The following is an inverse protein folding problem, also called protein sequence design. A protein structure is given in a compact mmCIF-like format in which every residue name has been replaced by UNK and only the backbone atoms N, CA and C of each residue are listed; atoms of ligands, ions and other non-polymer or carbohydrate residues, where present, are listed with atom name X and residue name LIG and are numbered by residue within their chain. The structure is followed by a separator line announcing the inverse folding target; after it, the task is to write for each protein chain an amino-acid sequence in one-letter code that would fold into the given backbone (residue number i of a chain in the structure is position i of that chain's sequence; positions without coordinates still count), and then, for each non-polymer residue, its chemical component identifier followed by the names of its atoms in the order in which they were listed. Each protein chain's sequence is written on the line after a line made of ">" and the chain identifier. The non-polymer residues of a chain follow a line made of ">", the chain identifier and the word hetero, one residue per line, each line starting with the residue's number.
data_IF_661706022205
#
_entry.id   IF_661706022205
#
_cell.length_a   1.000
_cell.length_b   1.000
_cell.length_c   1.000
_cell.angle_alpha   90.00
_cell.angle_beta   90.00
_cell.angle_gamma   90.00
#
_symmetry.space_group_name_H-M   'P 1'
#
loop_
_entity.id
_entity.type
_entity.pdbx_description
1 polymer ?
#
# COMPACT_ATOMS: atom_id res chain seq x y z
N UNK A 1 -13.64 1.94 -1.15
CA UNK A 1 -14.58 1.71 -0.06
C UNK A 1 -15.98 1.03 -1.11
N UNK A 2 -16.32 1.63 -1.92
CA UNK A 2 -17.36 1.22 -2.47
C UNK A 2 -17.61 -0.58 -2.82
N UNK A 3 -16.23 -0.80 -3.69
CA UNK A 3 -15.83 -1.98 -3.95
C UNK A 3 -15.36 -2.90 -2.94
N UNK A 4 -14.91 -2.91 -1.85
CA UNK A 4 -14.87 -2.95 -0.81
C UNK A 4 -16.46 -3.96 -0.12
N UNK A 5 -16.99 -2.73 -0.10
CA UNK A 5 -18.27 -3.37 0.69
C UNK A 5 -19.21 -4.40 -0.43
N UNK A 6 -19.03 -3.42 -1.54
CA UNK A 6 -19.67 -4.60 -2.48
C UNK A 6 -19.27 -5.90 -2.62
N UNK A 7 -17.63 -6.34 -2.63
CA UNK A 7 -17.07 -7.73 -2.70
C UNK A 7 -17.74 -8.48 -1.40
N UNK A 8 -18.23 -7.71 -0.26
CA UNK A 8 -18.37 -8.42 1.40
C UNK A 8 -19.86 -8.51 0.80
N UNK A 9 -20.84 -8.17 -0.01
CA UNK A 9 -22.19 -8.03 -0.46
C UNK A 9 -22.03 -9.24 -1.28
N UNK A 10 -21.10 -9.10 -2.29
CA UNK A 10 -21.71 -10.15 -3.27
C UNK A 10 -21.07 -11.78 -3.17
N UNK A 11 -20.42 -11.71 -1.99
CA UNK A 11 -19.50 -12.93 -1.11
C UNK A 11 -18.24 -13.54 -2.16
N UNK A 12 -18.48 -12.36 -3.00
CA UNK A 12 -17.16 -13.38 -4.25
C UNK A 12 -16.64 -11.64 -4.72
N UNK A 13 -14.82 -12.05 -4.64
CA UNK A 13 -14.02 -11.30 -4.63
C UNK A 13 -13.65 -11.31 -6.29
N UNK A 14 -13.36 -12.49 -6.41
CA UNK A 14 -12.79 -12.44 -8.31
C UNK A 14 -13.54 -12.00 -9.28
N UNK A 15 -14.90 -11.47 -9.21
CA UNK A 15 -15.87 -10.56 -10.19
C UNK A 15 -14.72 -9.51 -9.98
N UNK A 16 -15.04 -8.63 -9.19
CA UNK A 16 -14.35 -7.21 -8.83
C UNK A 16 -12.80 -6.85 -9.08
N UNK A 17 -12.35 -8.41 -9.15
CA UNK A 17 -10.67 -8.20 -9.11
C UNK A 17 -10.47 -8.31 -10.65
N UNK A 18 -11.11 -9.33 -11.68
CA UNK A 18 -11.53 -9.14 -12.72
C UNK A 18 -12.08 -7.73 -13.45
N UNK A 19 -12.87 -7.28 -12.81
CA UNK A 19 -13.28 -5.89 -13.53
C UNK A 19 -12.30 -4.87 -13.56
N UNK A 20 -11.83 -4.38 -12.16
CA UNK A 20 -9.98 -3.64 -11.88
C UNK A 20 -9.18 -3.94 -12.59
N UNK A 21 -8.79 -5.62 -12.93
CA UNK A 21 -7.37 -5.88 -13.60
C UNK A 21 -7.87 -5.91 -14.94
N UNK A 22 -8.99 -6.02 -15.38
CA UNK A 22 -9.68 -5.74 -17.18
C UNK A 22 -9.32 -4.72 -17.17
N UNK A 23 -9.81 -4.06 -16.93
CA UNK A 23 -10.49 -2.17 -17.03
C UNK A 23 -8.63 -2.04 -17.11
N UNK A 24 -7.35 -2.03 -16.31
CA UNK A 24 -6.58 -1.83 -16.16
C UNK A 24 -5.44 -2.59 -17.82
N UNK A 25 -5.90 -3.79 -17.53
CA UNK A 25 -5.19 -4.22 -19.44
C UNK A 25 -5.66 -3.81 -20.29
N UNK A 26 -7.35 -3.26 -20.31
CA UNK A 26 -7.63 -2.56 -21.89
C UNK A 26 -7.27 -0.87 -21.88
N UNK A 27 -7.03 -0.56 -20.73
CA UNK A 27 -6.14 1.17 -21.03
C UNK A 27 -4.71 0.66 -21.53
N UNK A 28 -4.06 -0.02 -21.34
CA UNK A 28 -2.75 -0.58 -21.96
C UNK A 28 -2.60 -0.58 -23.71
N UNK A 29 -3.13 -0.97 -23.96
CA UNK A 29 -3.14 -0.57 -25.55
C UNK A 29 -3.64 0.87 -25.76
N UNK A 30 -4.44 1.92 -25.05
CA UNK A 30 -5.22 3.26 -25.49
C UNK A 30 -3.47 3.79 -25.13
N UNK A 31 -2.30 3.63 -24.44
CA UNK A 31 -1.29 4.51 -23.89
C UNK A 31 -0.53 4.59 -25.48
N UNK A 32 -0.04 3.36 -26.27
CA UNK A 32 0.36 3.64 -27.51
C UNK A 32 -0.12 3.82 -28.78
N UNK A 33 -1.72 4.13 -28.56
CA UNK A 33 -2.64 4.29 -29.24
C UNK A 33 -2.26 5.80 -29.55
N UNK A 34 -2.66 6.43 -27.93
CA UNK A 34 -2.54 7.50 -27.89
C UNK A 34 -2.12 8.79 -28.77
N UNK A 35 -2.61 9.57 -29.36
CA UNK A 35 -1.30 10.79 -29.92
C UNK A 35 -2.64 12.63 -29.81
N UNK A 36 -2.65 12.55 -28.38
CA UNK A 36 -3.17 13.23 -27.92
C UNK A 36 -2.95 13.11 -26.34
N UNK A 37 -2.93 14.61 -25.15
CA UNK A 37 -2.62 14.72 -24.22
C UNK A 37 -3.79 13.67 -23.37
N UNK A 38 -5.29 14.27 -23.52
CA UNK A 38 -6.41 14.16 -23.13
C UNK A 38 -6.51 12.23 -23.37
N UNK A 39 -6.28 11.93 -24.63
CA UNK A 39 -6.40 10.16 -24.77
C UNK A 39 -5.61 9.80 -23.82
N UNK A 40 -4.24 10.07 -23.20
CA UNK A 40 -3.25 9.61 -22.00
C UNK A 40 -3.75 9.68 -20.66
N UNK A 41 -4.68 10.77 -20.60
CA UNK A 41 -5.26 11.56 -19.28
C UNK A 41 -6.52 10.44 -19.54
N UNK A 42 -7.41 10.20 -19.88
CA UNK A 42 -8.39 9.45 -20.02
C UNK A 42 -8.02 7.89 -20.11
N UNK A 43 -7.26 7.68 -20.65
CA UNK A 43 -6.41 5.46 -19.92
C UNK A 43 -5.63 5.54 -19.11
N UNK A 44 -4.86 6.48 -18.44
CA UNK A 44 -4.76 6.92 -17.23
C UNK A 44 -5.82 6.96 -15.99
N UNK A 45 -7.17 7.55 -15.87
CA UNK A 45 -7.90 7.50 -15.45
C UNK A 45 -8.70 6.43 -15.14
N UNK A 46 -8.94 5.80 -16.20
CA UNK A 46 -9.59 4.68 -16.18
C UNK A 46 -9.05 3.30 -15.77
N UNK A 47 -7.32 3.27 -15.75
CA UNK A 47 -6.49 2.97 -14.95
C UNK A 47 -6.87 2.84 -13.42
N UNK A 48 -6.54 3.99 -13.65
CA UNK A 48 -6.79 4.52 -11.32
C UNK A 48 -8.34 4.29 -11.30
N UNK A 49 -9.47 4.33 -11.64
CA UNK A 49 -10.46 3.22 -11.40
C UNK A 49 -10.33 2.00 -11.34
N UNK A 50 -9.50 1.62 -12.25
CA UNK A 50 -9.49 0.18 -12.18
C UNK A 50 -8.59 -0.26 -10.71
N UNK A 51 -8.04 0.40 -10.26
CA UNK A 51 -7.01 0.35 -9.37
C UNK A 51 -7.73 0.38 -8.18
N UNK A 52 -8.65 1.52 -8.33
CA UNK A 52 -9.84 1.71 -6.86
C UNK A 52 -10.58 0.40 -6.39
N UNK A 53 -11.26 -0.16 -8.03
CA UNK A 53 -11.88 -1.25 -7.81
C UNK A 53 -11.43 -2.46 -7.24
N UNK A 54 -10.31 -2.65 -7.70
CA UNK A 54 -9.44 -4.11 -7.08
C UNK A 54 -8.52 -3.96 -5.80
N UNK A 55 -8.22 -2.77 -5.25
CA UNK A 55 -7.52 -2.75 -4.18
C UNK A 55 -8.18 -3.19 -2.99
N UNK A 56 -9.42 -3.14 -2.44
CA UNK A 56 -9.75 -3.36 -0.92
C UNK A 56 -10.31 -5.18 -1.23
N UNK A 57 -11.14 -5.67 -2.05
CA UNK A 57 -11.22 -6.79 -2.53
C UNK A 57 -10.38 -7.77 -2.95
N UNK A 58 -8.93 -7.01 -3.48
CA UNK A 58 -7.30 -7.68 -3.38
C UNK A 58 -7.19 -8.09 -2.27
N UNK A 59 -6.87 -7.26 -1.54
CA UNK A 59 -6.20 -7.41 0.13
C UNK A 59 -7.35 -8.10 1.06
N UNK A 60 -8.46 -8.13 0.68
CA UNK A 60 -9.71 -8.98 1.41
C UNK A 60 -9.52 -10.28 1.16
N UNK A 61 -9.44 -11.14 -0.16
CA UNK A 61 -9.44 -12.17 -0.70
C UNK A 61 -7.71 -12.80 0.52
N UNK A 62 -6.61 -11.94 0.09
CA UNK A 62 -5.91 -12.28 0.96
C UNK A 62 -6.08 -13.02 2.44
N UNK A 63 -6.46 -11.91 2.71
CA UNK A 63 -6.92 -12.33 4.21
C UNK A 63 -7.79 -13.05 4.37
N UNK A 64 -8.52 -13.60 3.76
CA UNK A 64 -9.91 -14.47 3.65
C UNK A 64 -8.83 -16.33 3.41
N UNK A 65 -7.81 -16.21 2.12
CA UNK A 65 -6.99 -17.51 2.14
C UNK A 65 -5.98 -17.45 2.79
N UNK A 66 -5.44 -16.46 3.67
CA UNK A 66 -4.29 -16.92 4.19
C UNK A 66 -4.75 -17.20 6.02
N UNK A 67 -4.01 -18.22 6.53
CA UNK A 67 -4.18 -18.96 7.25
C UNK A 67 -3.50 -17.62 8.64
N UNK A 68 -4.11 -17.78 9.97
CA UNK A 68 -4.43 -16.50 10.92
C UNK A 68 -2.50 -17.00 11.14
N UNK A 69 -2.19 -18.00 11.22
CA UNK A 69 -0.53 -18.03 12.14
C UNK A 69 0.40 -17.69 10.80
N UNK A 70 0.23 -17.42 9.32
CA UNK A 70 1.02 -16.89 8.26
C UNK A 70 0.33 -15.93 7.66
N UNK A 71 -0.30 -15.43 7.81
CA UNK A 71 -1.21 -13.91 7.39
C UNK A 71 -0.01 -13.48 7.24
N UNK A 72 0.38 -12.78 7.82
CA UNK A 72 1.84 -11.68 8.06
C UNK A 72 2.53 -12.17 7.38
N UNK A 73 2.86 -13.18 6.82
CA UNK A 73 4.15 -13.64 5.70
C UNK A 73 3.52 -13.59 4.39
N UNK A 74 1.87 -14.11 4.24
CA UNK A 74 1.58 -13.92 2.92
C UNK A 74 0.98 -12.02 2.79
N UNK A 75 0.96 -11.40 3.78
CA UNK A 75 0.99 -9.98 3.23
C UNK A 75 2.57 -9.73 2.93
N UNK A 76 3.22 -9.95 3.76
CA UNK A 76 4.57 -9.72 3.48
C UNK A 76 5.07 -9.81 2.07
N UNK A 77 4.76 -11.37 1.32
CA UNK A 77 5.09 -11.69 0.48
C UNK A 77 4.46 -10.54 -0.80
N UNK A 78 3.18 -10.89 -0.60
CA UNK A 78 2.15 -9.85 -1.84
C UNK A 78 3.00 -8.29 -1.74
N UNK A 79 3.43 -7.74 -1.01
CA UNK A 79 4.29 -6.62 -0.87
C UNK A 79 5.43 -6.83 -1.64
N UNK A 80 6.61 -7.82 -1.50
CA UNK A 80 7.78 -7.86 -2.08
C UNK A 80 7.40 -8.16 -3.55
N UNK A 81 6.37 -9.20 -3.98
CA UNK A 81 6.11 -9.06 -5.46
C UNK A 81 5.44 -7.57 -5.92
N UNK A 82 4.49 -6.92 -5.17
CA UNK A 82 3.89 -5.57 -5.84
C UNK A 82 5.63 -4.93 -5.92
N UNK A 83 6.21 -4.94 -5.44
CA UNK A 83 6.88 -3.74 -5.28
C UNK A 83 8.46 -4.28 -6.21
N UNK A 84 8.66 -5.97 -6.24
CA UNK A 84 9.37 -6.19 -7.79
C UNK A 84 8.87 -5.68 -8.73
N UNK A 85 7.79 -5.82 -9.30
CA UNK A 85 6.94 -5.43 -10.31
C UNK A 85 7.21 -3.97 -10.39
N UNK A 86 7.33 -3.39 -9.45
CA UNK A 86 7.12 -1.71 -9.70
C UNK A 86 8.93 -1.61 -10.02
N UNK A 87 10.14 -2.07 -9.67
CA UNK A 87 11.51 -2.30 -9.51
C UNK A 87 11.23 -2.81 -11.27
N UNK A 88 10.71 -3.76 -11.69
CA UNK A 88 11.24 -4.32 -12.87
C UNK A 88 10.50 -3.80 -13.97
N UNK A 89 9.55 -2.75 -13.92
CA UNK A 89 8.97 -2.33 -14.97
C UNK A 89 9.78 -1.63 -15.82
N UNK A 90 9.57 -0.06 -14.80
CA UNK A 90 10.85 0.57 -15.28
C UNK A 90 12.45 0.40 -15.97
N UNK A 91 13.21 -1.16 -14.95
CA UNK A 91 14.03 -1.17 -15.75
C UNK A 91 13.87 -2.33 -17.01
N UNK A 92 13.13 -2.52 -17.17
CA UNK A 92 12.69 -3.79 -18.36
C UNK A 92 12.26 -2.39 -19.88
N UNK A 93 11.68 -1.49 -18.90
CA UNK A 93 11.38 -0.15 -20.66
C UNK A 93 12.47 0.58 -20.78
N UNK A 94 13.55 0.01 -20.05
CA UNK A 94 15.10 0.86 -20.20
C UNK A 94 15.38 -0.40 -21.24
N UNK A 95 15.76 -1.54 -20.63
CA UNK A 95 16.23 -2.10 -21.47
C UNK A 95 15.74 -2.38 -23.36
N UNK A 96 14.30 -2.33 -23.07
CA UNK A 96 13.59 -2.35 -24.49
C UNK A 96 13.72 -1.15 -25.42
N UNK A 97 13.81 -0.13 -24.58
CA UNK A 97 14.33 1.36 -25.16
C UNK A 97 15.61 1.01 -25.97
N UNK A 98 16.44 1.04 -25.32
CA UNK A 98 17.92 0.08 -25.83
C UNK A 98 17.92 -0.57 -27.15
N UNK A 99 17.32 -1.41 -27.32
CA UNK A 99 16.89 -2.79 -28.07
C UNK A 99 15.56 -2.14 -29.19
N UNK A 100 14.58 -1.35 -29.09
CA UNK A 100 13.60 -1.34 -30.10
C UNK A 100 13.60 0.58 -30.45
N UNK A 101 14.20 1.59 -29.68
CA UNK A 101 14.84 2.88 -30.39
C UNK A 101 13.39 3.28 -30.23
N UNK A 102 11.90 2.72 -29.94
CA UNK A 102 10.59 3.29 -30.26
C UNK A 102 9.59 3.24 -28.58
N UNK A 103 9.42 4.30 -28.10
CA UNK A 103 8.42 3.97 -26.84
C UNK A 103 7.40 3.24 -27.26
N UNK A 104 6.57 3.63 -28.67
CA UNK A 104 5.41 3.28 -28.91
C UNK A 104 5.19 1.56 -28.58
N UNK A 105 6.76 0.72 -29.27
CA UNK A 105 6.74 -0.56 -29.10
C UNK A 105 7.48 -0.93 -27.89
N UNK A 106 7.64 -0.34 -26.99
CA UNK A 106 7.84 -0.46 -25.79
C UNK A 106 6.77 -0.57 -24.94
N UNK A 107 5.46 0.50 -25.05
CA UNK A 107 4.50 0.46 -24.72
C UNK A 107 3.66 -1.05 -24.46
N UNK A 108 3.73 -1.12 -26.12
CA UNK A 108 2.82 -2.39 -26.65
C UNK A 108 3.28 -3.71 -25.96
N UNK A 109 4.90 -4.00 -25.28
CA UNK A 109 5.10 -4.80 -24.61
C UNK A 109 4.56 -4.86 -23.27
N UNK A 110 4.54 -3.90 -22.80
CA UNK A 110 3.65 -3.58 -21.22
C UNK A 110 2.24 -4.06 -21.51
N UNK A 111 0.87 -4.53 -22.91
CA UNK A 111 0.19 -5.13 -22.34
C UNK A 111 0.13 -6.78 -22.43
N UNK A 112 1.47 -7.17 -22.13
CA UNK A 112 1.54 -8.57 -22.39
C UNK A 112 1.61 -9.35 -20.46
N UNK A 113 2.36 -8.46 -20.27
CA UNK A 113 2.21 -8.97 -18.72
C UNK A 113 0.53 -8.41 -18.17
N UNK A 114 -0.60 -7.63 -18.59
CA UNK A 114 -1.50 -7.22 -18.38
C UNK A 114 -2.80 -8.07 -18.36
N UNK A 115 -2.17 -8.81 -19.70
CA UNK A 115 -3.26 -9.51 -20.22
C UNK A 115 -2.80 -11.01 -19.50
N UNK A 116 -1.66 -11.30 -19.29
CA UNK A 116 -1.56 -12.77 -18.41
C UNK A 116 -1.79 -12.74 -16.89
N UNK A 117 -2.34 -11.56 -16.44
CA UNK A 117 -2.62 -11.17 -15.24
C UNK A 117 -4.27 -11.44 -15.42
N UNK A 118 -4.81 -10.94 -15.86
CA UNK A 118 -5.91 -11.57 -16.79
C UNK A 118 -6.65 -12.60 -16.80
N UNK A 119 -5.39 -13.45 -17.89
CA UNK A 119 -5.60 -15.16 -17.71
C UNK A 119 -5.19 -15.89 -16.54
N UNK A 120 -4.48 -15.29 -15.27
CA UNK A 120 -4.36 -15.75 -14.16
C UNK A 120 -5.44 -16.17 -13.30
N UNK A 121 -6.11 -14.92 -13.35
CA UNK A 121 -7.08 -14.52 -12.61
C UNK A 121 -8.32 -15.28 -13.17
N UNK A 122 -9.10 -15.58 -14.51
CA UNK A 122 -9.31 -16.35 -14.67
C UNK A 122 -9.31 -17.71 -14.33
N UNK A 123 -8.25 -18.23 -13.86
CA UNK A 123 -7.65 -19.64 -13.72
C UNK A 123 -8.02 -19.45 -11.96
N UNK A 124 -8.14 -18.48 -11.41
CA UNK A 124 -8.23 -18.24 -10.45
C UNK A 124 -9.15 -19.04 -9.04
N UNK A 125 -9.62 -19.90 -8.52
CA UNK A 125 -10.22 -20.49 -8.01
C UNK A 125 -10.69 -20.18 -6.39
N UNK A 126 -12.23 -19.84 -6.20
CA UNK A 126 -12.11 -18.43 -5.44
C UNK A 126 -12.89 -19.63 -4.52
N UNK A 127 -12.31 -19.26 -3.21
CA UNK A 127 -13.30 -19.88 -1.68
C UNK A 127 -14.78 -19.44 -2.11
N UNK A 128 -15.32 -20.48 -1.47
CA UNK A 128 -16.88 -20.91 -1.81
C UNK A 128 -16.93 -19.94 -0.14
N UNK A 129 -17.78 -19.27 0.33
CA UNK A 129 -18.22 -18.75 1.03
C UNK A 129 -19.50 -18.58 1.14
N UNK A 130 -20.32 -18.95 2.25
CA UNK A 130 -21.91 -19.22 2.38
C UNK A 130 -22.05 -17.48 2.13
N UNK A 131 -23.26 -17.50 1.09
CA UNK A 131 -23.66 -16.54 0.50
C UNK A 131 -25.63 -16.29 1.54
N UNK A 132 -24.53 -15.58 2.88
CA UNK A 132 -25.75 -15.25 3.35
C UNK A 132 -26.94 -14.26 2.42
N UNK A 133 -28.04 -14.04 2.14
CA UNK A 133 -28.39 -13.17 0.97
C UNK A 133 -28.80 -11.69 2.18
N UNK A 134 -27.55 -10.87 2.73
CA UNK A 134 -27.65 -9.67 3.27
C UNK A 134 -28.25 -8.85 2.51
N UNK A 135 -29.18 -7.67 2.73
CA UNK A 135 -29.33 -6.53 1.81
C UNK A 135 -28.11 -6.07 1.67
N UNK A 136 -27.83 -5.07 0.71
CA UNK A 136 -26.83 -4.32 0.39
C UNK A 136 -26.95 -3.17 1.46
N UNK A 137 -26.02 -2.86 1.99
CA UNK A 137 -25.77 -1.85 2.65
C UNK A 137 -24.72 -0.96 2.30
N UNK A 138 -25.22 0.84 2.14
CA UNK A 138 -24.21 1.67 1.88
C UNK A 138 -22.86 1.83 3.09
N UNK A 139 -21.71 1.75 2.26
CA UNK A 139 -20.85 1.63 3.90
C UNK A 139 -20.39 3.20 4.17
N UNK A 140 -21.12 4.20 3.63
CA UNK A 140 -21.07 5.50 4.01
C UNK A 140 -22.63 5.58 5.01
N UNK A 141 -23.03 4.52 4.97
CA UNK A 141 -23.77 4.95 6.74
C UNK A 141 -23.29 4.92 8.11
N UNK A 142 -23.57 5.56 8.54
CA UNK A 142 -22.78 6.05 10.10
C UNK A 142 -23.16 4.35 11.24
N UNK A 143 -24.38 3.55 10.81
CA UNK A 143 -24.30 2.49 11.05
C UNK A 143 -23.64 1.44 11.17
N UNK A 144 -23.57 1.46 9.45
CA UNK A 144 -22.05 0.34 9.00
C UNK A 144 -20.35 0.46 9.84
N UNK A 145 -20.31 1.81 10.54
CA UNK A 145 -19.12 2.34 11.20
C UNK A 145 -19.30 1.83 12.61
N UNK A 146 -20.21 1.61 13.02
CA UNK A 146 -20.46 1.06 14.83
C UNK A 146 -19.89 -0.19 14.71
N UNK A 147 -20.58 -1.25 13.58
CA UNK A 147 -20.10 -2.62 13.37
C UNK A 147 -18.69 -2.97 13.59
N UNK A 148 -17.64 -2.14 13.40
CA UNK A 148 -16.37 -2.61 13.62
C UNK A 148 -15.93 -2.07 15.24
N UNK A 149 -14.81 -2.90 15.96
CA UNK A 149 -14.61 -2.51 17.19
C UNK A 149 -13.72 -1.45 17.44
N UNK A 150 -13.57 -1.16 18.80
CA UNK A 150 -12.65 -0.02 18.97
C UNK A 150 -11.19 -0.52 18.54
N UNK A 151 -11.02 -1.74 18.57
CA UNK A 151 -9.52 -2.15 18.42
C UNK A 151 -9.19 -1.84 16.35
N UNK A 152 -10.22 -1.85 15.69
CA UNK A 152 -10.21 -1.43 14.56
C UNK A 152 -10.07 -0.59 14.08
N UNK A 153 -10.74 0.40 14.83
CA UNK A 153 -10.65 2.24 14.91
C UNK A 153 -9.49 2.55 15.61
N UNK A 154 -8.61 1.86 16.16
CA UNK A 154 -7.50 2.11 16.67
C UNK A 154 -6.72 2.12 15.60
N UNK A 155 -6.67 0.60 15.20
CA UNK A 155 -5.38 0.60 13.99
C UNK A 155 -5.42 1.24 12.82
N UNK A 156 -7.42 1.76 12.45
CA UNK A 156 -7.08 2.72 11.58
C UNK A 156 -6.73 4.12 11.85
N UNK A 157 -6.88 4.52 13.01
CA UNK A 157 -5.98 5.53 13.82
C UNK A 157 -4.48 5.76 13.97
N UNK A 158 -3.68 4.39 14.15
CA UNK A 158 -2.77 4.44 13.84
C UNK A 158 -2.13 4.53 12.39
N UNK A 159 -3.08 3.90 11.74
CA UNK A 159 -2.61 3.70 10.25
C UNK A 159 -2.63 4.99 9.56
N UNK A 160 -3.65 5.73 9.79
CA UNK A 160 -3.79 7.30 9.77
C UNK A 160 -2.02 8.35 9.94
N UNK A 161 -2.34 8.07 11.26
CA UNK A 161 -1.03 8.82 11.85
C UNK A 161 0.39 8.55 10.78
N UNK A 162 0.37 7.42 10.91
CA UNK A 162 1.75 6.46 9.85
C UNK A 162 1.52 7.28 8.78
N UNK A 163 0.04 7.09 7.76
CA UNK A 163 0.63 7.72 6.47
C UNK A 163 0.75 8.78 6.35
N UNK A 164 0.12 9.83 7.31
CA UNK A 164 0.47 11.32 7.73
C UNK A 164 2.14 11.61 7.54
N UNK A 165 2.64 10.80 8.46
CA UNK A 165 4.21 10.60 8.67
C UNK A 165 5.01 10.16 7.09
N UNK A 166 4.35 9.52 6.31
CA UNK A 166 4.86 8.90 5.11
C UNK A 166 4.18 9.90 3.80
N UNK A 167 4.65 10.79 4.01
CA UNK A 167 4.53 11.63 2.32
C UNK A 167 5.02 10.99 1.53
N UNK A 168 4.80 11.97 0.46
CA UNK A 168 5.33 11.31 -1.22
C UNK A 168 6.61 11.23 -1.61
N UNK A 169 7.07 9.75 -1.99
CA UNK A 169 8.33 9.64 -2.18
C UNK A 169 9.00 10.66 -2.81
N UNK A 170 8.58 11.40 -3.86
CA UNK A 170 9.00 12.71 -4.84
C UNK A 170 9.86 13.60 -3.81
N UNK A 171 9.58 13.69 -2.54
CA UNK A 171 10.32 14.64 -1.82
C UNK A 171 11.70 13.38 -1.49
N UNK A 172 12.04 12.75 -1.70
CA UNK A 172 13.11 12.16 -1.85
C UNK A 172 13.74 12.42 -2.89
N UNK A 173 13.31 12.10 -4.08
CA UNK A 173 13.89 12.72 -5.18
C UNK A 173 13.82 14.44 -5.36
N UNK A 174 13.14 14.71 -4.70
CA UNK A 174 13.61 16.95 -4.87
C UNK A 174 14.81 16.70 -3.45
N UNK A 175 15.18 15.71 -3.09
CA UNK A 175 15.84 16.27 -1.42
C UNK A 175 17.46 15.10 -2.33
N UNK A 176 17.89 14.82 -3.09
CA UNK A 176 18.65 14.14 -4.05
C UNK A 176 19.17 15.24 -4.95
N UNK A 177 17.89 15.68 -5.76
CA UNK A 177 18.29 17.43 -6.93
C UNK A 177 18.99 17.81 -5.98
N UNK A 178 18.39 18.54 -4.68
CA UNK A 178 18.73 19.48 -4.16
C UNK A 178 20.44 19.63 -3.58
N UNK A 179 20.81 17.63 -3.11
CA UNK A 179 22.35 17.46 -2.87
C UNK A 179 22.76 17.25 -3.90
N UNK A 180 22.55 17.75 -5.05
CA UNK A 180 23.35 17.72 -6.30
C UNK A 180 23.18 16.73 -7.54
N UNK A 181 22.43 15.78 -6.94
CA UNK A 181 22.55 14.64 -8.00
C UNK A 181 21.85 14.62 -9.53
N UNK A 182 22.71 14.59 -10.21
CA UNK A 182 22.71 14.59 -11.35
C UNK A 182 21.57 13.87 -11.94
N UNK A 183 20.42 14.41 -12.85
CA UNK A 183 19.57 14.27 -13.36
C UNK A 183 18.96 12.41 -14.05
N UNK A 184 19.86 11.83 -14.58
CA UNK A 184 20.48 11.04 -15.03
C UNK A 184 20.28 9.69 -13.80
N UNK A 185 20.88 9.99 -12.56
CA UNK A 185 20.59 9.60 -11.40
C UNK A 185 20.00 9.22 -10.75
N UNK A 186 18.64 10.01 -10.68
CA UNK A 186 17.12 10.40 -10.17
C UNK A 186 16.45 9.26 -9.66
N UNK A 187 17.00 8.10 -10.99
CA UNK A 187 16.02 7.04 -10.54
C UNK A 187 16.57 6.10 -9.36
N UNK A 188 18.19 6.13 -9.23
CA UNK A 188 18.70 5.42 -8.43
C UNK A 188 18.09 5.48 -7.06
N UNK A 189 17.68 6.54 -6.49
CA UNK A 189 16.96 6.81 -5.02
C UNK A 189 15.98 6.00 -4.88
N UNK A 190 14.92 5.64 -6.59
CA UNK A 190 13.74 4.87 -5.73
C UNK A 190 14.43 3.74 -6.49
N UNK A 191 15.52 3.04 -6.65
CA UNK A 191 15.87 1.92 -7.11
C UNK A 191 16.37 1.48 -5.85
N UNK A 192 17.17 1.93 -4.64
CA UNK A 192 17.57 1.60 -3.41
C UNK A 192 16.70 1.58 -2.52
N UNK A 193 15.81 2.60 -2.79
CA UNK A 193 14.63 2.51 -2.03
C UNK A 193 13.33 1.26 -2.29
N UNK A 194 13.15 0.81 -3.27
CA UNK A 194 12.30 -0.32 -3.78
C UNK A 194 13.08 -1.92 -3.14
N UNK A 195 14.43 -1.41 -3.58
CA UNK A 195 15.24 -3.37 -3.30
C UNK A 195 15.56 -3.23 -1.92
N UNK A 196 15.80 -2.12 -0.65
CA UNK A 196 15.23 -2.06 0.75
C UNK A 196 13.76 -2.57 0.98
N UNK A 197 12.59 -2.30 -0.08
CA UNK A 197 11.79 -2.50 0.78
C UNK A 197 11.05 -3.91 0.26
N UNK A 198 11.61 -4.62 -1.00
CA UNK A 198 11.44 -6.10 -1.47
C UNK A 198 12.18 -7.04 -0.31
N UNK A 199 13.41 -6.65 -0.01
CA UNK A 199 14.29 -8.04 0.76
C UNK A 199 13.39 -7.55 2.42
N UNK A 200 13.09 -6.96 2.68
CA UNK A 200 12.60 -6.21 4.01
C UNK A 200 11.02 -6.77 4.26
N UNK A 201 10.18 -6.81 3.07
CA UNK A 201 8.80 -6.87 3.46
C UNK A 201 8.53 -8.10 3.71
N UNK A 202 8.66 -9.13 2.97
CA UNK A 202 8.50 -11.04 3.31
C UNK A 202 9.13 -11.19 4.99
N UNK A 203 10.58 -10.87 5.05
CA UNK A 203 10.65 -11.10 6.72
C UNK A 203 10.06 -10.42 8.03
N UNK A 204 9.95 -9.49 7.42
CA UNK A 204 9.40 -8.80 8.66
C UNK A 204 7.66 -8.89 8.51
N UNK A 205 6.71 -9.34 7.47
CA UNK A 205 5.61 -10.23 7.16
C UNK A 205 5.60 -11.58 8.27
N UNK A 206 6.74 -12.57 7.96
CA UNK A 206 7.19 -14.08 8.69
C UNK A 206 7.34 -13.12 10.46
N UNK A 207 8.12 -12.29 10.32
CA UNK A 207 8.23 -12.06 11.46
C UNK A 207 6.97 -11.47 12.97
N UNK A 208 6.17 -10.45 11.79
CA UNK A 208 5.11 -10.46 12.56
C UNK A 208 4.29 -11.40 13.04
N UNK A 209 4.01 -13.02 12.58
CA UNK A 209 3.58 -13.81 12.89
C UNK A 209 3.64 -14.48 14.02
N UNK A 210 5.35 -14.34 14.11
CA UNK A 210 6.30 -15.22 15.44
C UNK A 210 6.03 -14.20 16.54
N UNK A 211 6.53 -13.01 16.44
CA UNK A 211 6.15 -11.63 17.29
C UNK A 211 5.09 -10.62 17.40
N UNK A 212 4.76 -10.40 18.65
CA UNK A 212 3.45 -9.30 18.78
C UNK A 212 3.97 -8.28 17.73
N UNK A 213 2.33 -8.25 16.55
CA UNK A 213 2.85 -7.11 15.19
C UNK A 213 2.60 -6.20 15.69
N UNK A 214 2.33 -5.35 16.77
CA UNK A 214 2.43 -4.12 17.53
C UNK A 214 4.05 -3.79 17.46
N UNK A 215 4.99 -4.80 18.17
CA UNK A 215 6.68 -4.49 17.91
C UNK A 215 6.95 -4.19 17.06
N UNK A 216 6.36 -5.33 15.41
CA UNK A 216 7.09 -5.11 14.47
C UNK A 216 6.89 -4.03 13.86
N UNK A 217 5.32 -3.55 13.85
CA UNK A 217 5.36 -1.85 13.63
C UNK A 217 5.79 -1.06 14.43
N UNK A 218 5.93 -1.15 15.63
CA UNK A 218 6.63 0.04 16.33
C UNK A 218 8.20 0.13 15.66
N UNK A 219 8.81 -1.00 14.89
CA UNK A 219 10.50 -1.03 14.89
C UNK A 219 10.27 -0.64 13.40
N UNK A 220 9.20 -0.50 12.80
CA UNK A 220 9.13 0.16 11.26
C UNK A 220 8.74 1.83 11.57
N UNK A 221 7.82 1.84 12.72
CA UNK A 221 8.15 3.36 12.60
C UNK A 221 9.33 4.15 13.24
N UNK A 222 10.12 3.10 14.29
CA UNK A 222 11.34 3.78 14.42
C UNK A 222 12.23 3.99 13.30
N UNK A 223 12.30 3.00 12.37
CA UNK A 223 13.40 3.00 11.44
C UNK A 223 12.71 4.58 10.11
N UNK A 224 11.49 4.61 10.42
CA UNK A 224 11.25 5.90 9.31
C UNK A 224 11.60 7.35 10.18
N UNK A 225 11.28 6.97 11.66
CA UNK A 225 11.80 8.38 12.05
C UNK A 225 13.43 8.53 12.33
N UNK A 226 13.84 7.30 12.11
CA UNK A 226 15.72 7.11 12.02
C UNK A 226 15.82 7.69 10.44
N UNK A 227 14.93 7.52 9.45
CA UNK A 227 15.22 7.89 8.06
C UNK A 227 14.80 9.01 7.44
N UNK A 228 14.06 9.83 8.45
CA UNK A 228 13.54 11.15 8.21
C UNK A 228 14.44 12.23 8.90
N UNK A 229 15.07 11.75 10.08
CA UNK A 229 16.13 12.83 11.53
C UNK A 229 17.15 12.46 10.25
N UNK A 230 17.88 11.46 9.17
CA UNK A 230 18.39 11.43 8.65
C UNK A 230 18.83 12.08 7.15
N UNK A 231 17.39 12.35 6.44
CA UNK A 231 17.42 12.95 5.58
C UNK A 231 17.24 14.11 5.62
N UNK A 232 16.56 14.66 6.73
CA UNK A 232 16.87 16.03 7.60
C UNK A 232 18.36 16.55 7.50
N UNK A 233 19.23 15.92 7.90
CA UNK A 233 20.18 16.25 7.93
C UNK A 233 21.54 16.09 7.06
N UNK A 234 20.74 15.62 6.35
CA UNK A 234 21.94 14.66 4.89
C UNK A 234 22.39 16.06 4.24
N UNK A 235 23.91 15.72 4.30
CA UNK A 235 24.62 17.09 3.31
C UNK A 235 25.46 16.13 2.03
N UNK A 236 25.24 15.13 2.22
CA UNK A 236 26.08 14.09 0.93
C UNK A 236 25.13 13.38 0.27
N UNK A 237 25.19 12.96 -0.61
CA UNK A 237 24.63 11.74 -1.62
C UNK A 237 24.50 10.66 -0.52
N UNK A 238 25.52 10.31 -0.08
CA UNK A 238 25.79 8.60 0.25
C UNK A 238 24.96 8.53 1.22
N UNK A 239 24.67 9.76 2.13
CA UNK A 239 24.38 9.59 3.29
C UNK A 239 22.47 9.83 2.97
N UNK A 240 21.96 10.56 2.15
CA UNK A 240 20.31 10.43 1.41
C UNK A 240 20.75 8.95 1.16
N UNK A 241 21.15 8.66 0.19
CA UNK A 241 20.81 7.37 -0.40
C UNK A 241 20.61 6.13 1.01
N UNK A 242 21.76 6.58 2.13
CA UNK A 242 20.67 5.65 3.31
C UNK A 242 20.06 5.72 4.19
N UNK A 243 19.54 7.14 4.42
CA UNK A 243 18.03 8.19 4.07
C UNK A 243 16.93 6.94 3.54
N UNK A 244 16.53 7.05 2.50
CA UNK A 244 16.23 6.23 1.40
C UNK A 244 16.03 4.77 1.58
N UNK A 245 17.17 4.49 1.74
CA UNK A 245 17.24 2.86 2.03
C UNK A 245 16.16 2.43 3.33
N UNK A 246 16.77 3.23 4.69
CA UNK A 246 15.85 3.01 5.56
C UNK A 246 14.69 2.87 5.38
N UNK A 247 13.88 4.22 4.32
CA UNK A 247 12.45 4.33 4.04
C UNK A 247 12.23 2.98 3.07
N UNK A 248 13.06 2.47 2.39
CA UNK A 248 12.69 0.84 1.96
C UNK A 248 12.43 0.26 3.03
N UNK A 249 12.90 0.31 3.93
CA UNK A 249 13.07 -0.80 4.77
C UNK A 249 11.55 -0.02 5.53
N UNK A 250 11.52 0.44 6.19
CA UNK A 250 10.46 0.84 6.98
C UNK A 250 9.17 0.48 6.51
N UNK A 251 8.97 0.47 4.84
CA UNK A 251 7.49 0.60 4.40
C UNK A 251 7.79 -0.78 4.63
N UNK A 252 8.38 -1.86 4.21
CA UNK A 252 9.08 -3.89 4.73
C UNK A 252 8.17 -3.58 5.83
N UNK A 253 8.42 -3.24 7.01
CA UNK A 253 7.92 -3.46 8.27
C UNK A 253 6.65 -2.64 9.02
N UNK A 254 6.14 -2.10 7.99
CA UNK A 254 4.79 -1.49 8.43
C UNK A 254 3.73 -1.63 7.04
N UNK A 255 3.62 -1.81 5.83
CA UNK A 255 2.76 -1.96 5.04
C UNK A 255 2.14 -3.50 4.95
N UNK A 256 2.84 -4.65 5.28
CA UNK A 256 2.45 -5.65 4.80
C UNK A 256 1.30 -6.10 6.60
N UNK A 257 2.43 -5.86 7.51
CA UNK A 257 1.79 -5.43 9.26
C UNK A 257 0.73 -4.68 9.23
N UNK A 258 0.51 -3.88 8.84
CA UNK A 258 -1.04 -2.83 9.16
C UNK A 258 -2.39 -3.81 8.07
N UNK A 259 -1.70 -4.13 7.08
CA UNK A 259 -2.84 -5.12 6.43
C UNK A 259 -3.39 -6.03 6.79
N UNK A 260 -2.32 -6.56 7.87
CA UNK A 260 -2.36 -8.04 8.36
C UNK A 260 -3.40 -7.09 10.02
N UNK A 261 -2.78 -6.35 10.56
CA UNK A 261 -3.66 -6.30 11.47
C UNK A 261 -5.39 -5.54 11.21
N UNK A 262 -5.34 -4.86 10.30
CA UNK A 262 -7.00 -4.94 9.71
C UNK A 262 -7.63 -6.28 9.29
N UNK A 263 -7.17 -6.91 8.92
CA UNK A 263 -7.69 -8.11 8.76
C UNK A 263 -7.77 -9.14 10.09
N UNK A 264 -6.60 -9.18 11.18
CA UNK A 264 -7.12 -9.55 12.08
C UNK A 264 -8.03 -8.75 12.94
N UNK A 265 -8.31 -7.57 13.27
CA UNK A 265 -9.40 -6.52 13.95
C UNK A 265 -10.64 -6.37 13.04
N UNK A 266 -10.63 -7.12 11.79
CA UNK A 266 -12.09 -7.00 11.49
C UNK A 266 -13.19 -8.04 11.47
N UNK A 267 -14.31 -7.93 11.51
CA UNK A 267 -15.30 -9.03 10.88
C UNK A 267 -15.53 -9.87 9.97
N UNK A 268 -14.98 -11.58 9.96
CA UNK A 268 -15.03 -12.24 8.58
C UNK A 268 -15.80 -11.70 7.36
N UNK A 269 -17.45 -11.10 7.53
CA UNK A 269 -18.32 -11.04 6.85
C UNK A 269 -17.82 -9.20 6.15
N UNK A 270 -17.03 -8.94 6.98
CA UNK A 270 -16.71 -7.34 6.66
C UNK A 270 -15.16 -6.74 6.12
N UNK A 271 -14.54 -7.48 5.64
CA UNK A 271 -12.93 -8.11 5.36
C UNK A 271 -12.77 -6.83 4.43
N UNK A 272 -13.83 -6.75 3.45
CA UNK A 272 -13.71 -5.82 2.59
C UNK A 272 -13.81 -4.25 1.99
N UNK A 273 -14.88 -4.58 3.47
CA UNK A 273 -15.21 -2.70 3.80
C UNK A 273 -14.14 -2.06 4.78
N UNK A 274 -13.69 -3.00 5.10
CA UNK A 274 -12.58 -2.15 6.13
C UNK A 274 -11.13 -2.26 5.73
N UNK A 275 -11.10 -2.82 4.80
CA UNK A 275 -9.83 -2.63 3.72
C UNK A 275 -10.18 -1.18 2.84
N UNK A 276 -11.74 -1.03 2.41
CA UNK A 276 -11.78 -0.08 1.25
C UNK A 276 -11.72 1.14 2.64
N UNK A 277 -12.55 1.23 4.17
CA UNK A 277 -12.21 2.10 4.99
C UNK A 277 -10.78 2.94 5.06
N UNK A 278 -10.25 1.30 5.53
CA UNK A 278 -8.63 1.67 5.39
C UNK A 278 -8.26 2.70 4.66
N UNK A 279 -8.47 2.24 3.35
CA UNK A 279 -7.82 2.88 2.06
C UNK A 279 -8.21 4.23 1.85
N UNK A 280 -9.53 4.21 1.87
CA UNK A 280 -9.81 5.70 2.40
C UNK A 280 -9.68 6.98 2.92
N UNK A 281 -9.52 6.44 4.24
CA UNK A 281 -8.81 7.45 5.19
C UNK A 281 -6.91 7.35 5.18
N UNK A 282 -6.20 6.38 4.45
CA UNK A 282 -4.96 6.48 3.95
C UNK A 282 -5.46 6.96 2.93
N UNK A 283 -5.61 7.58 2.05
CA UNK A 283 -5.85 8.38 0.53
C UNK A 283 -5.83 9.71 1.31
N UNK A 284 -6.83 9.99 1.83
CA UNK A 284 -7.28 11.35 3.07
C UNK A 284 -6.14 11.64 3.39
N UNK A 285 -5.31 10.95 4.20
CA UNK A 285 -4.31 11.19 5.03
C UNK A 285 -3.33 11.35 4.12
N UNK A 286 -2.57 10.53 2.89
CA UNK A 286 -1.44 10.83 2.28
C UNK A 286 -1.47 11.96 1.22
N UNK A 287 -2.57 12.42 1.16
CA UNK A 287 -2.97 13.38 0.56
C UNK A 287 -3.07 15.26 1.05
N UNK A 288 -3.41 15.13 2.87
CA UNK A 288 -3.17 15.89 3.15
C UNK A 288 -1.14 15.85 3.97
N UNK A 289 -0.69 14.95 4.07
CA UNK A 289 0.54 14.55 4.12
C UNK A 289 1.43 15.27 3.32
N UNK A 290 1.17 15.39 1.57
CA UNK A 290 1.55 15.51 0.93
C UNK A 290 1.38 17.22 0.41
N UNK A 291 0.23 17.78 0.35
CA UNK A 291 0.27 19.34 1.06
C UNK A 291 1.13 19.91 1.84
N UNK A 292 0.57 18.83 3.27
CA UNK A 292 1.41 19.74 4.16
C UNK A 292 3.14 19.88 4.38
N UNK A 293 4.11 18.87 3.40
CA UNK A 293 4.92 18.68 3.37
C UNK A 293 5.56 19.73 2.01
N UNK A 294 4.64 19.97 1.34
CA UNK A 294 4.56 20.95 0.07
C UNK A 294 4.89 21.96 0.80
N UNK A 295 4.02 22.43 1.76
CA UNK A 295 4.56 23.86 2.15
C UNK A 295 4.99 24.22 2.94
N UNK A 296 5.56 23.02 4.10
CA UNK A 296 6.99 23.00 4.93
C UNK A 296 7.96 23.11 3.75
N UNK A 297 8.30 22.39 2.73
CA UNK A 297 9.30 22.44 2.32
C UNK A 297 9.18 23.85 1.61
N UNK A 298 8.32 24.37 1.12
CA UNK A 298 8.81 25.88 0.67
C UNK A 298 9.05 27.15 1.42
N UNK A 299 8.37 27.31 2.49
CA UNK A 299 7.95 28.01 3.41
C UNK A 299 9.43 27.73 4.66
N UNK A 300 9.80 26.78 4.31
CA UNK A 300 10.46 26.95 6.13
C UNK A 300 12.27 25.18 5.13
N UNK A 301 11.58 25.45 3.85
CA UNK A 301 13.13 24.16 3.64
C UNK A 301 12.92 22.70 3.71
N UNK A 302 13.55 22.15 3.04
CA UNK A 302 13.60 20.22 3.19
C UNK A 302 13.33 19.51 4.75
N UNK A 303 14.23 20.28 5.47
CA UNK A 303 15.04 19.12 6.76
C UNK A 303 13.69 19.42 7.49
N UNK A 304 12.64 20.36 7.59
CA UNK A 304 11.17 20.79 8.25
C UNK A 304 10.49 19.76 7.50
N UNK A 305 9.86 19.20 6.48
CA UNK A 305 9.76 18.05 5.71
C UNK A 305 9.85 17.18 6.35
N UNK A 306 10.82 16.58 6.61
CA UNK A 306 11.27 15.52 7.40
C UNK A 306 11.27 15.66 8.49
N UNK A 307 11.56 16.53 9.24
CA UNK A 307 11.37 16.40 10.64
C UNK A 307 9.52 16.42 10.61
N UNK A 308 8.75 17.25 10.25
CA UNK A 308 7.52 17.18 10.73
C UNK A 308 7.18 15.57 10.36
N UNK A 309 7.41 14.48 9.17
CA UNK A 309 7.18 13.04 9.18
C UNK A 309 8.22 12.53 10.44
N UNK A 310 9.15 12.92 10.70
CA UNK A 310 9.41 12.32 12.29
C UNK A 310 8.22 12.48 13.06
N UNK A 311 8.28 13.60 13.81
CA UNK A 311 7.15 13.68 14.78
C UNK A 311 5.81 13.35 14.44
N UNK A 312 5.01 12.95 12.62
CA UNK A 312 3.96 11.96 13.01
C UNK A 312 4.17 10.62 13.71
N UNK A 313 5.62 10.89 12.64
CA UNK A 313 5.46 8.81 13.37
C UNK A 313 6.05 8.36 14.84
N UNK A 314 6.43 9.77 15.46
CA UNK A 314 6.40 9.50 16.85
C UNK A 314 5.08 9.70 17.73
N UNK A 315 4.15 10.48 17.03
CA UNK A 315 2.78 10.10 17.51
C UNK A 315 2.14 9.17 17.46
N UNK A 316 2.45 8.64 16.30
CA UNK A 316 1.73 7.21 15.67
C UNK A 316 2.40 6.00 16.27
N UNK A 317 3.86 6.24 17.20
CA UNK A 317 4.32 5.29 17.50
C UNK A 317 3.57 5.52 19.24
N UNK A 318 4.07 6.40 20.11
CA UNK A 318 3.04 6.74 21.20
C UNK A 318 1.61 5.98 20.93
N UNK A 319 0.54 6.67 19.90
CA UNK A 319 -0.62 6.29 19.79
C UNK A 319 -0.84 4.31 20.02
N UNK A 320 0.60 3.71 19.19
CA UNK A 320 0.88 2.57 19.06
C UNK A 320 1.28 1.82 20.49
N UNK A 321 2.01 2.50 21.31
CA UNK A 321 1.59 2.24 22.97
C UNK A 321 0.90 1.99 24.32
N UNK A 322 -0.49 2.95 23.39
CA UNK A 322 -1.59 3.16 24.18
C UNK A 322 -2.59 2.44 23.64
N UNK A 323 -2.11 0.65 23.01
CA UNK A 323 -3.20 0.05 22.63
C UNK A 323 -3.74 -0.19 24.00
N UNK A 324 -5.44 -0.26 23.29
CA UNK A 324 -6.40 -0.61 24.52
C UNK A 324 -6.70 -2.16 24.36
N UNK A 325 -6.65 -2.71 25.63
CA UNK A 325 -6.64 -3.60 26.45
C UNK A 325 -7.71 -4.51 25.76
N UNK A 326 -7.50 -5.63 24.67
CA UNK A 326 -8.14 -6.31 23.93
C UNK A 326 -9.37 -6.95 25.31
N UNK A 327 -10.41 -7.05 24.92
CA UNK A 327 -11.41 -8.10 25.49
C UNK A 327 -11.27 -8.91 24.74
N UNK A 328 -11.12 -10.30 25.44
CA UNK A 328 -10.86 -11.98 25.63
C UNK A 328 -12.43 -12.05 24.81
N UNK A 329 -12.07 -12.59 23.23
CA UNK A 329 -13.13 -12.29 22.49
C UNK A 329 -12.95 -14.37 22.09
N UNK A 330 -11.42 -14.95 22.78
CA UNK A 330 -11.31 -16.40 22.30
C UNK A 330 -11.66 -17.11 23.63
N UNK A 331 -12.44 -16.75 24.39
CA UNK A 331 -13.02 -17.51 25.48
C UNK A 331 -14.33 -18.19 26.09
N UNK A 332 -14.82 -18.01 24.32
CA UNK A 332 -16.77 -18.38 24.28
C UNK A 332 -17.07 -19.32 23.21
N UNK A 333 -15.96 -20.12 22.59
CA UNK A 333 -15.77 -20.88 21.65
C UNK A 333 -15.42 -22.26 22.65
N UNK A 334 -14.59 -22.13 23.45
CA UNK A 334 -13.99 -23.74 24.24
C UNK A 334 -15.38 -24.03 25.38
N UNK A 335 -16.28 -23.73 25.61
CA UNK A 335 -17.34 -23.73 26.73
C UNK A 335 -18.65 -24.38 26.04
N UNK A 336 -18.70 -25.40 24.82
CA UNK A 336 -19.86 -26.46 24.20
C UNK A 336 -19.20 -27.04 23.64
N UNK A 337 -18.44 -28.55 24.23
CA UNK A 337 -18.61 -30.01 24.69
C UNK A 337 -19.36 -30.19 25.23
#
# INVERSE_FOLDING_TARGET
>A
IFSGALSDHLGRRKGLLLLGYGLAALTKPLFPLAHSVEAVFVARFVDRIGKGIRGAPRDALVADVAPPAIRGACFGLRQSMDTIGAFLGPLLAILLMLWLDDLQSVLWVAVLPALLVVLLLLRLKEPTRPTETRPFRSPIEWRAWRRFSRSYWWVVAVGGLFTLARFSEAFLILRAQQLGLASQWVPLVMVVMSLCYTLSAYPAGWLSDHLRRSHVLAMGLLLLIAADLLLAVASSIPLMLCGAALWGVHMGFSQGVLATLIADSSPSELKGTAFGLFNLVGGICMLLASVVSGALWQGWGAAFTFYAGAGFALLALLLLSRRPRQASWQQSQSGCD
#
